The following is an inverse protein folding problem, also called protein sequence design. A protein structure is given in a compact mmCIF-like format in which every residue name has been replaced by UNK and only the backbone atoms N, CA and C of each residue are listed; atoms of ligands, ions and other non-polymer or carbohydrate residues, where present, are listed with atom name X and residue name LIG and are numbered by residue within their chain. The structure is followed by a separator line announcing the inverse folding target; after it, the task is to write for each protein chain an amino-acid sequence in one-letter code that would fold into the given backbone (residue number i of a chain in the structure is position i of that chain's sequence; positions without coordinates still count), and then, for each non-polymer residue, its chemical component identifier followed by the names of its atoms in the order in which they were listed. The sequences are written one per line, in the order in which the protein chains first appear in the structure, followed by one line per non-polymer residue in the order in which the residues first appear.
data_IF_230449729363
#
_entry.id   IF_230449729363
#
_cell.length_a   1.000
_cell.length_b   1.000
_cell.length_c   1.000
_cell.angle_alpha   90.00
_cell.angle_beta   90.00
_cell.angle_gamma   90.00
#
_symmetry.space_group_name_H-M   'P 1'
#
loop_
_entity.id
_entity.type
_entity.pdbx_description
1 polymer ?
#
# COMPACT_ATOMS: atom_id res chain seq x y z
N UNK A 1 27.80 0.74 8.46
CA UNK A 1 26.82 1.10 7.63
C UNK A 1 27.30 2.02 6.28
N UNK A 2 26.89 1.56 4.90
CA UNK A 2 27.49 1.92 3.71
C UNK A 2 26.68 2.41 2.81
N UNK A 3 26.75 3.99 2.73
CA UNK A 3 25.86 4.75 2.14
C UNK A 3 26.49 4.41 0.57
N UNK A 4 25.08 4.63 -0.15
CA UNK A 4 25.48 4.68 -1.73
C UNK A 4 24.14 5.72 -2.05
N UNK A 5 24.79 6.45 -2.34
CA UNK A 5 23.60 7.59 -3.22
C UNK A 5 23.94 7.05 -5.17
N UNK A 6 22.75 6.92 -5.17
CA UNK A 6 22.32 6.24 -6.45
C UNK A 6 21.40 7.24 -6.32
N UNK A 7 21.31 7.88 -7.83
CA UNK A 7 19.92 8.81 -7.92
C UNK A 7 18.96 7.39 -8.93
N UNK A 8 18.08 7.44 -7.73
CA UNK A 8 16.60 6.25 -7.62
C UNK A 8 16.06 6.32 -8.75
N UNK A 9 15.25 4.97 -8.98
CA UNK A 9 14.43 4.51 -9.67
C UNK A 9 13.42 5.67 -11.20
N UNK A 10 13.81 6.69 -10.75
CA UNK A 10 13.39 7.73 -11.38
C UNK A 10 14.25 8.99 -11.68
N UNK A 11 15.58 9.15 -11.71
CA UNK A 11 16.66 9.87 -12.18
C UNK A 11 15.90 10.61 -13.33
N UNK A 12 16.19 11.93 -13.58
CA UNK A 12 15.90 12.95 -15.08
C UNK A 12 17.14 13.27 -14.97
N UNK A 13 17.72 13.28 -16.82
CA UNK A 13 17.98 14.16 -17.53
C UNK A 13 18.06 16.02 -16.95
N UNK A 14 18.99 16.75 -17.31
CA UNK A 14 18.55 17.73 -16.85
C UNK A 14 17.45 18.59 -18.19
N UNK A 15 17.26 17.82 -19.50
CA UNK A 15 15.99 17.70 -20.17
C UNK A 15 14.58 17.34 -19.51
N UNK A 16 14.45 16.91 -18.07
CA UNK A 16 13.23 16.13 -17.67
C UNK A 16 13.02 15.00 -17.99
N UNK A 17 13.52 13.93 -18.96
CA UNK A 17 13.45 13.30 -19.63
C UNK A 17 14.11 11.73 -18.36
N UNK A 18 13.11 10.88 -18.54
CA UNK A 18 13.33 9.88 -17.61
C UNK A 18 15.15 9.38 -17.93
N UNK A 19 15.89 8.95 -17.21
CA UNK A 19 17.41 8.34 -17.39
C UNK A 19 16.97 6.72 -16.92
N UNK A 20 17.25 5.93 -18.25
CA UNK A 20 16.99 4.67 -18.23
C UNK A 20 18.34 3.69 -17.75
N UNK A 21 19.34 4.46 -17.37
CA UNK A 21 20.43 4.10 -16.84
C UNK A 21 20.02 3.73 -15.51
N UNK A 22 19.61 4.59 -15.13
CA UNK A 22 19.03 4.89 -13.09
C UNK A 22 18.23 3.26 -12.60
N UNK A 23 17.68 2.98 -13.64
CA UNK A 23 16.59 1.94 -14.10
C UNK A 23 17.26 0.95 -12.87
N UNK A 24 17.13 0.54 -11.63
CA UNK A 24 17.85 -0.52 -10.61
C UNK A 24 16.86 -1.16 -9.81
N UNK A 25 16.87 -2.82 -9.63
CA UNK A 25 15.98 -3.53 -8.02
C UNK A 25 17.11 -3.58 -7.21
N UNK A 26 16.64 -3.80 -5.97
CA UNK A 26 17.17 -4.29 -4.87
C UNK A 26 16.75 -6.54 -5.60
N UNK A 27 18.16 -6.61 -5.48
CA UNK A 27 18.44 -8.48 -5.74
C UNK A 27 17.92 -9.05 -4.40
N UNK A 28 17.20 -10.28 -4.91
CA UNK A 28 16.64 -11.36 -3.76
C UNK A 28 17.67 -11.33 -2.28
N UNK A 29 17.26 -11.84 -1.29
CA UNK A 29 18.55 -11.65 -0.03
C UNK A 29 18.56 -13.86 0.14
N UNK A 30 19.80 -14.02 -0.65
CA UNK A 30 20.29 -15.40 -0.36
C UNK A 30 20.27 -15.80 0.68
N UNK A 31 20.77 -15.48 1.92
CA UNK A 31 20.71 -15.51 3.50
C UNK A 31 20.65 -14.49 3.97
N UNK A 32 19.84 -14.43 4.95
CA UNK A 32 20.10 -13.46 6.20
C UNK A 32 18.70 -12.48 6.34
N UNK A 33 19.22 -10.79 6.57
CA UNK A 33 17.93 -9.93 6.45
C UNK A 33 18.58 -8.62 5.39
N UNK A 34 18.28 -8.17 4.97
CA UNK A 34 18.25 -6.82 4.12
C UNK A 34 17.51 -5.68 4.80
N UNK A 35 17.99 -4.96 5.35
CA UNK A 35 17.65 -3.34 5.68
C UNK A 35 18.15 -2.53 4.61
N UNK A 36 17.10 -1.29 4.50
CA UNK A 36 17.40 -0.71 3.76
C UNK A 36 16.87 0.77 4.01
N UNK A 37 17.26 1.97 3.99
CA UNK A 37 16.30 3.30 3.94
C UNK A 37 16.56 4.26 3.12
N UNK A 38 15.53 3.91 1.69
CA UNK A 38 15.98 5.05 0.93
C UNK A 38 15.40 6.83 1.03
N UNK A 39 15.93 7.13 0.73
CA UNK A 39 15.98 8.70 1.06
C UNK A 39 15.44 9.34 -0.37
N UNK A 40 14.54 10.07 -0.62
CA UNK A 40 14.04 10.28 -1.72
C UNK A 40 14.03 11.90 -1.61
N UNK A 41 14.77 12.09 -2.95
CA UNK A 41 15.38 14.06 -3.16
C UNK A 41 14.09 14.24 -4.18
N UNK A 42 13.26 15.31 -3.87
CA UNK A 42 12.34 16.04 -4.85
C UNK A 42 13.25 16.94 -5.66
N UNK A 43 13.00 16.69 -6.98
CA UNK A 43 13.96 18.01 -7.75
C UNK A 43 12.60 19.14 -8.12
N UNK A 44 11.35 18.99 -7.80
CA UNK A 44 10.63 19.63 -8.26
C UNK A 44 9.85 20.03 -6.87
N UNK A 45 8.97 21.20 -6.75
CA UNK A 45 7.98 21.80 -5.24
C UNK A 45 7.38 20.99 -4.99
N UNK A 46 7.16 20.69 -3.84
CA UNK A 46 6.06 19.64 -2.84
C UNK A 46 5.14 20.41 -3.18
N UNK A 47 4.38 20.23 -4.13
CA UNK A 47 2.68 21.47 -3.95
C UNK A 47 1.68 20.49 -3.74
N UNK A 48 1.58 20.49 -2.26
CA UNK A 48 0.49 19.83 -1.34
C UNK A 48 -0.91 19.94 -2.18
N UNK A 49 -1.48 21.83 -2.68
CA UNK A 49 -2.55 22.19 -3.17
C UNK A 49 -2.62 21.39 -4.51
N UNK A 50 -1.62 21.24 -5.35
CA UNK A 50 -1.77 20.33 -6.28
C UNK A 50 -1.59 19.12 -6.69
N UNK A 51 -1.40 18.45 -5.39
CA UNK A 51 -1.65 17.11 -5.16
C UNK A 51 -2.92 15.98 -5.46
N UNK A 52 -3.63 16.39 -5.25
CA UNK A 52 -5.37 16.22 -5.72
C UNK A 52 -5.20 16.00 -7.43
N UNK A 53 -4.69 17.17 -7.95
CA UNK A 53 -4.70 17.10 -9.53
C UNK A 53 -3.59 16.28 -10.02
N UNK A 54 -2.54 16.13 -9.50
CA UNK A 54 -1.64 14.68 -10.00
C UNK A 54 -2.81 13.31 -9.81
N UNK A 55 -2.69 13.27 -8.48
CA UNK A 55 -4.26 12.22 -8.42
C UNK A 55 -5.58 12.17 -8.69
N UNK A 56 -5.61 13.10 -9.54
CA UNK A 56 -7.05 12.88 -10.42
C UNK A 56 -7.42 12.35 -11.52
N UNK A 57 -5.65 11.69 -12.44
CA UNK A 57 -6.37 10.33 -12.95
C UNK A 57 -6.42 9.32 -11.84
N UNK A 58 -6.43 9.03 -10.70
CA UNK A 58 -6.82 7.88 -10.02
C UNK A 58 -8.32 8.49 -10.04
N UNK A 59 -9.05 7.38 -9.98
CA UNK A 59 -10.66 6.77 -10.09
C UNK A 59 -11.24 7.73 -8.79
N UNK A 60 -12.24 8.46 -9.19
CA UNK A 60 -13.03 9.24 -8.25
C UNK A 60 -13.42 8.26 -6.88
N UNK A 61 -12.97 6.85 -6.51
CA UNK A 61 -12.66 6.20 -5.54
C UNK A 61 -11.45 6.03 -5.00
N UNK A 62 -10.60 6.34 -5.41
CA UNK A 62 -9.14 6.74 -4.44
C UNK A 62 -9.07 7.18 -3.10
N UNK A 63 -10.00 6.59 -2.71
CA UNK A 63 -10.01 7.05 -0.95
C UNK A 63 -8.61 5.52 -0.38
N UNK A 64 -7.70 6.39 0.27
CA UNK A 64 -7.04 5.58 0.57
C UNK A 64 -7.81 4.02 1.40
N UNK A 65 -7.28 3.22 0.71
CA UNK A 65 -7.88 2.11 1.06
C UNK A 65 -7.22 1.65 2.58
N UNK A 66 -7.68 1.56 3.73
CA UNK A 66 -7.27 1.29 4.94
C UNK A 66 -7.01 -0.35 5.08
N UNK A 67 -5.64 -1.09 4.50
CA UNK A 67 -6.31 -2.23 4.83
C UNK A 67 -6.08 -3.09 5.75
N UNK A 68 -6.74 -2.79 6.92
CA UNK A 68 -7.55 -2.92 7.86
C UNK A 68 -8.81 -2.99 8.44
N UNK A 69 -9.35 -2.03 6.89
CA UNK A 69 -11.09 -2.38 7.22
C UNK A 69 -11.20 -3.73 6.23
N UNK A 70 -12.46 -4.37 6.61
CA UNK A 70 -12.87 -5.52 5.98
C UNK A 70 -14.12 -4.96 5.39
N UNK A 71 -14.69 -4.61 3.99
CA UNK A 71 -15.31 -4.42 3.49
C UNK A 71 -15.00 -4.62 1.57
N UNK A 72 -16.30 -4.46 1.10
CA UNK A 72 -16.42 -4.84 -0.65
C UNK A 72 -16.44 -3.75 -1.07
N UNK A 73 -15.40 -3.43 -2.10
CA UNK A 73 -15.75 -2.37 -2.91
C UNK A 73 -16.37 -2.23 -4.10
N UNK A 74 -17.05 -3.62 -4.76
CA UNK A 74 -17.84 -3.49 -5.43
C UNK A 74 -19.24 -4.35 -5.37
N UNK A 75 -20.68 -3.51 -5.53
CA UNK A 75 -21.88 -4.29 -5.09
C UNK A 75 -22.12 -5.29 -5.76
N UNK A 76 -21.09 -6.06 -6.58
CA UNK A 76 -21.12 -7.68 -7.40
C UNK A 76 -20.49 -7.98 -5.99
N UNK A 77 -19.85 -8.31 -5.23
CA UNK A 77 -19.03 -8.91 -4.74
C UNK A 77 -19.66 -10.43 -4.23
N UNK A 78 -20.43 -10.53 -3.83
CA UNK A 78 -21.43 -11.27 -3.05
C UNK A 78 -21.81 -12.11 -4.28
N UNK A 79 -22.26 -11.91 -5.65
CA UNK A 79 -21.80 -13.08 -6.56
C UNK A 79 -21.25 -13.38 -7.16
N UNK A 80 -20.08 -12.45 -7.29
CA UNK A 80 -18.66 -13.31 -8.01
C UNK A 80 -18.16 -14.28 -6.66
N UNK A 81 -17.91 -14.11 -5.66
CA UNK A 81 -18.13 -14.98 -4.46
C UNK A 81 -18.95 -16.37 -4.49
N UNK A 82 -20.40 -16.15 -4.38
CA UNK A 82 -20.96 -17.24 -5.42
C UNK A 82 -21.13 -18.14 -6.35
N UNK A 83 -20.13 -17.48 -7.39
CA UNK A 83 -19.57 -17.95 -8.34
C UNK A 83 -18.13 -18.90 -8.58
N UNK A 84 -17.51 -18.26 -7.48
CA UNK A 84 -16.23 -19.11 -7.01
C UNK A 84 -15.44 -18.32 -7.73
N UNK A 85 -15.65 -17.09 -7.47
CA UNK A 85 -13.96 -16.25 -8.02
C UNK A 85 -13.12 -16.05 -7.01
N UNK A 86 -13.42 -16.29 -5.73
CA UNK A 86 -12.45 -16.34 -4.75
C UNK A 86 -11.23 -16.90 -4.94
N UNK A 87 -11.56 -18.11 -5.57
CA UNK A 87 -10.77 -19.23 -6.40
C UNK A 87 -9.77 -19.12 -7.83
N UNK A 88 -11.04 -18.10 -8.52
CA UNK A 88 -10.83 -18.59 -9.79
C UNK A 88 -10.35 -17.14 -9.97
N UNK A 89 -10.22 -16.08 -9.43
CA UNK A 89 -9.89 -14.30 -9.69
C UNK A 89 -9.51 -14.36 -8.42
N UNK A 90 -8.65 -14.89 -7.70
CA UNK A 90 -7.81 -14.18 -6.47
C UNK A 90 -6.94 -12.96 -6.40
N UNK A 91 -6.68 -12.42 -7.90
CA UNK A 91 -5.79 -11.02 -7.83
C UNK A 91 -6.95 -10.06 -7.68
N UNK A 92 -7.99 -10.37 -8.34
CA UNK A 92 -8.59 -8.95 -8.05
C UNK A 92 -9.70 -9.13 -6.79
N UNK A 93 -9.89 -10.41 -6.03
CA UNK A 93 -10.78 -10.88 -5.31
C UNK A 93 -10.44 -10.34 -3.70
N UNK A 94 -9.33 -11.02 -3.50
CA UNK A 94 -8.42 -11.17 -1.91
C UNK A 94 -6.98 -10.43 -2.53
N UNK A 95 -5.90 -10.38 -3.60
CA UNK A 95 -4.80 -10.27 -3.56
C UNK A 95 -4.64 -9.05 -2.86
N UNK A 96 -3.15 -9.34 -2.07
CA UNK A 96 -3.08 -7.68 -1.25
C UNK A 96 -4.67 -7.26 -0.38
N UNK A 97 -4.80 -5.75 -1.49
CA UNK A 97 -6.46 -5.31 -0.84
C UNK A 97 -7.17 -5.45 -2.35
N UNK A 98 -7.42 -7.01 -2.00
CA UNK A 98 -8.99 -7.10 -3.14
C UNK A 98 -9.88 -6.95 -2.81
N UNK A 99 -10.52 -6.58 -4.20
CA UNK A 99 -12.09 -5.95 -3.78
C UNK A 99 -13.07 -6.28 -3.40
N UNK A 100 -13.06 -7.58 -2.96
CA UNK A 100 -14.15 -8.51 -2.48
C UNK A 100 -13.59 -9.41 -1.21
N UNK A 101 -12.89 -8.96 -0.45
CA UNK A 101 -12.60 -9.68 0.65
C UNK A 101 -13.17 -9.31 1.54
N UNK A 102 -14.32 -9.12 1.75
CA UNK A 102 -15.32 -9.31 2.60
C UNK A 102 -16.24 -10.64 2.34
N UNK A 103 -16.88 -10.50 0.77
CA UNK A 103 -17.30 -11.97 0.46
C UNK A 103 -16.74 -13.05 0.41
N UNK A 104 -15.60 -12.82 0.24
CA UNK A 104 -14.24 -13.84 0.00
C UNK A 104 -14.49 -14.45 1.65
N UNK A 105 -14.30 -13.93 2.43
CA UNK A 105 -13.84 -14.39 3.98
C UNK A 105 -12.47 -14.02 3.96
N UNK A 106 -11.82 -13.35 3.48
CA UNK A 106 -10.42 -13.16 3.13
C UNK A 106 -10.06 -11.69 4.99
N UNK A 107 -10.86 -11.55 4.98
CA UNK A 107 -10.89 -10.80 6.50
C UNK A 107 -12.08 -10.86 7.28
N UNK A 108 -12.19 -10.09 8.47
CA UNK A 108 -12.97 -9.96 9.58
C UNK A 108 -13.89 -8.61 9.67
N UNK A 109 -14.74 -8.23 9.95
CA UNK A 109 -15.58 -6.99 10.32
C UNK A 109 -15.38 -6.49 11.72
N UNK A 110 -13.68 -5.46 11.70
CA UNK A 110 -14.02 -5.03 13.09
C UNK A 110 -14.70 -4.03 13.80
N UNK A 111 -15.05 -4.15 14.98
CA UNK A 111 -15.74 -2.91 15.92
C UNK A 111 -14.60 -1.39 15.61
N UNK A 112 -15.01 -0.52 16.35
CA UNK A 112 -14.51 0.37 16.59
C UNK A 112 -13.53 0.69 17.59
N UNK A 113 -12.30 1.11 16.93
CA UNK A 113 -11.09 0.90 17.50
C UNK A 113 -10.95 -0.37 17.66
N UNK A 114 -10.92 -2.10 17.14
CA UNK A 114 -10.76 -2.64 17.46
C UNK A 114 -9.35 -3.20 16.62
N UNK A 115 -8.06 -2.72 17.59
CA UNK A 115 -6.86 -2.57 16.14
C UNK A 115 -6.36 -3.79 16.97
N UNK A 116 -6.59 -4.72 17.35
CA UNK A 116 -6.30 -6.33 17.40
C UNK A 116 -6.89 -6.42 15.74
N UNK A 117 -8.24 -6.66 15.53
CA UNK A 117 -8.93 -6.94 14.21
C UNK A 117 -8.06 -6.40 13.57
N UNK A 118 -7.88 -5.30 13.13
CA UNK A 118 -7.05 -4.62 12.17
C UNK A 118 -6.18 -4.83 12.20
N UNK A 119 -4.83 -5.13 12.92
CA UNK A 119 -4.02 -5.47 12.35
C UNK A 119 -3.79 -7.11 12.21
N UNK A 120 -5.16 -7.59 12.26
CA UNK A 120 -5.35 -9.13 11.84
C UNK A 120 -5.64 -8.73 10.29
N UNK A 121 -6.52 -7.87 10.00
CA UNK A 121 -6.56 -8.15 8.55
C UNK A 121 -5.84 -7.50 7.55
N UNK A 122 -4.98 -6.53 8.41
CA UNK A 122 -3.39 -6.15 7.89
C UNK A 122 -2.88 -6.86 7.36
N UNK A 123 -2.21 -7.90 8.02
CA UNK A 123 -0.98 -8.99 8.09
C UNK A 123 -1.60 -10.11 7.36
N UNK A 124 -3.41 -10.47 7.02
CA UNK A 124 -3.81 -11.14 6.10
C UNK A 124 -3.71 -11.16 4.71
N UNK A 125 -3.85 -9.50 4.70
CA UNK A 125 -3.69 -8.70 2.98
C UNK A 125 -2.12 -8.31 2.71
N UNK A 126 -1.29 -8.85 3.03
CA UNK A 126 0.49 -8.95 3.56
C UNK A 126 0.86 -7.69 3.49
N UNK A 127 -0.12 -6.77 4.13
CA UNK A 127 0.52 -5.16 5.16
C UNK A 127 0.91 -5.66 6.02
N UNK A 128 1.80 -4.14 6.88
CA UNK A 128 2.58 -3.89 7.72
C UNK A 128 1.78 -4.02 8.75
N UNK A 129 1.70 -5.21 9.50
CA UNK A 129 1.31 -4.75 11.31
C UNK A 129 1.69 -3.60 11.68
N UNK A 130 0.55 -3.03 12.36
CA UNK A 130 1.25 -0.83 12.64
C UNK A 130 0.24 -1.11 14.06
N UNK A 131 1.23 -1.21 14.94
CA UNK A 131 1.19 -1.06 16.18
C UNK A 131 1.09 0.46 16.58
N UNK A 132 0.51 0.79 17.59
CA UNK A 132 0.05 1.84 18.04
C UNK A 132 1.28 3.05 18.34
N UNK A 133 1.67 1.98 19.94
CA UNK A 133 3.36 2.63 20.62
C UNK A 133 4.16 3.02 19.69
N UNK A 134 4.11 2.18 18.66
CA UNK A 134 5.44 2.29 16.93
C UNK A 134 5.19 2.92 16.54
N UNK A 135 3.64 3.82 15.99
CA UNK A 135 3.15 4.97 15.10
C UNK A 135 3.20 6.57 15.82
N UNK A 136 3.03 6.25 17.33
CA UNK A 136 2.79 6.97 18.40
C UNK A 136 4.60 7.62 18.32
N UNK A 137 5.53 6.87 18.79
CA UNK A 137 6.90 6.92 18.76
C UNK A 137 7.57 7.56 17.46
N UNK A 138 6.79 7.28 16.27
CA UNK A 138 7.65 7.68 14.92
C UNK A 138 6.57 9.15 14.49
N UNK A 139 5.74 9.58 15.41
CA UNK A 139 5.10 10.56 15.29
C UNK A 139 4.02 10.90 14.65
N UNK A 140 3.44 9.91 13.95
CA UNK A 140 2.62 9.39 13.06
C UNK A 140 0.79 9.45 14.03
N UNK A 141 0.27 10.25 14.04
CA UNK A 141 -1.16 10.20 14.41
C UNK A 141 -1.91 10.13 13.58
N UNK A 142 -2.40 9.07 12.95
CA UNK A 142 -3.37 8.45 12.15
C UNK A 142 -4.64 8.51 12.87
N UNK A 143 -4.44 8.37 14.14
CA UNK A 143 -6.07 7.64 14.75
C UNK A 143 -6.94 8.87 14.94
N UNK A 144 -7.74 8.22 13.84
CA UNK A 144 -9.19 9.24 13.97
C UNK A 144 -9.77 8.20 15.25
N UNK A 145 -9.46 9.43 16.32
CA UNK A 145 -10.72 9.19 17.37
C UNK A 145 -11.92 9.96 17.46
#
# INVERSE_FOLDING_TARGET
MTAFLLYTQRSFFPNKTMDPASMHTGCPVIKGIKWGAPVWIHIDEFKPDEAPSMLSHAPEHAQPYEPGRCEDLDTRCSGWAGSGECQHNPGYMVDGVGACRASCGACTTCGEADWGCIRENRAKGGYLDVQREEMEWLGVDWWMD
#
